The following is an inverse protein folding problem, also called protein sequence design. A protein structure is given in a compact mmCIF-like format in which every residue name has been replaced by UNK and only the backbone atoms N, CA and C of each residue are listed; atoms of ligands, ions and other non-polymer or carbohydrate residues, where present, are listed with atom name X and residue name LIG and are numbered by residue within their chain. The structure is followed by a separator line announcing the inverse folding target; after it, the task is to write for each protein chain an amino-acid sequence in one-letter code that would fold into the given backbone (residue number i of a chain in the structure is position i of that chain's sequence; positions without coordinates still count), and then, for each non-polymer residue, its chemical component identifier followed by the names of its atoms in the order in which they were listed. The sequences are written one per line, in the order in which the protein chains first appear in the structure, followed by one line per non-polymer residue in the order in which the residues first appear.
data_IF_692847024004
#
_entry.id   IF_692847024004
#
_cell.length_a   1.000
_cell.length_b   1.000
_cell.length_c   1.000
_cell.angle_alpha   90.00
_cell.angle_beta   90.00
_cell.angle_gamma   90.00
#
_symmetry.space_group_name_H-M   'P 1'
#
loop_
_entity.id
_entity.type
_entity.pdbx_description
1 polymer ?
#
# COMPACT_ATOMS: atom_id res chain seq x y z
N UNK A 1 -9.13 36.75 -17.19
CA UNK A 1 -8.08 37.21 -16.65
C UNK A 1 -7.29 35.82 -15.41
N UNK A 2 -7.07 34.96 -15.95
CA UNK A 2 -7.27 33.66 -15.29
C UNK A 2 -5.73 34.13 -14.15
N UNK A 3 -5.90 34.11 -12.72
CA UNK A 3 -4.94 34.00 -11.74
C UNK A 3 -4.80 32.80 -12.05
N UNK A 4 -2.82 32.86 -12.20
CA UNK A 4 -2.19 31.59 -11.47
C UNK A 4 -2.06 31.78 -10.26
N UNK A 5 -2.66 30.41 -9.60
CA UNK A 5 -2.49 29.96 -8.45
C UNK A 5 -1.36 29.88 -8.03
N UNK A 6 -0.46 30.61 -7.16
CA UNK A 6 0.37 30.32 -6.88
C UNK A 6 0.49 28.96 -5.98
N UNK A 7 0.75 27.69 -6.96
CA UNK A 7 1.07 26.26 -6.52
C UNK A 7 2.41 26.07 -5.77
N UNK A 8 1.99 26.71 -3.98
CA UNK A 8 2.78 26.66 -3.25
C UNK A 8 3.29 25.71 -3.02
N UNK A 9 4.69 24.64 -3.67
CA UNK A 9 5.15 23.54 -3.25
C UNK A 9 5.58 23.37 -1.61
N UNK A 10 4.78 21.90 -1.27
CA UNK A 10 4.61 21.54 -0.02
C UNK A 10 6.12 21.55 0.78
N UNK A 11 6.08 22.13 1.79
CA UNK A 11 8.30 22.16 2.66
C UNK A 11 8.07 20.30 2.68
N UNK A 12 9.49 20.57 3.13
CA UNK A 12 9.84 18.57 3.72
C UNK A 12 9.07 18.39 5.09
N UNK A 13 8.87 19.56 5.98
CA UNK A 13 8.11 19.28 6.68
C UNK A 13 7.03 19.04 7.47
N UNK A 14 5.88 19.74 6.23
CA UNK A 14 4.73 19.86 5.82
C UNK A 14 4.51 18.29 5.02
N UNK A 15 5.77 17.76 4.65
CA UNK A 15 5.87 16.27 4.17
C UNK A 15 5.74 15.49 4.70
N UNK A 16 6.81 15.44 5.84
CA UNK A 16 6.79 14.16 7.03
C UNK A 16 5.83 14.09 8.18
N UNK A 17 5.30 15.64 8.36
CA UNK A 17 3.79 15.87 9.23
C UNK A 17 2.82 14.82 8.69
N UNK A 18 2.33 15.11 7.28
CA UNK A 18 1.44 14.30 6.47
C UNK A 18 1.53 13.01 6.81
N UNK A 19 2.81 12.56 6.60
CA UNK A 19 2.64 10.76 6.74
C UNK A 19 2.58 10.46 8.27
N UNK A 20 3.32 11.06 9.13
CA UNK A 20 2.67 10.99 10.47
C UNK A 20 1.17 10.83 10.92
N UNK A 21 0.31 11.14 10.15
CA UNK A 21 -1.17 11.28 10.53
C UNK A 21 -1.37 10.13 10.41
N UNK A 22 -1.53 9.04 11.72
CA UNK A 22 -2.11 8.08 11.66
C UNK A 22 -4.17 7.89 11.47
N UNK A 23 -4.50 6.44 11.26
CA UNK A 23 -5.82 6.28 10.53
C UNK A 23 -6.40 6.07 12.37
N UNK A 24 -7.34 7.04 12.99
CA UNK A 24 -8.06 7.07 14.15
C UNK A 24 -9.52 6.31 13.36
N UNK A 25 -10.10 5.11 14.09
CA UNK A 25 -10.67 4.41 13.45
C UNK A 25 -12.52 5.21 13.85
N UNK A 26 -12.29 5.95 14.45
CA UNK A 26 -13.57 6.55 15.18
C UNK A 26 -14.39 7.62 14.04
N UNK A 27 -13.54 8.45 13.33
CA UNK A 27 -14.15 9.33 12.92
C UNK A 27 -14.23 8.98 10.92
N UNK A 28 -15.51 8.30 11.02
CA UNK A 28 -16.49 8.39 9.88
C UNK A 28 -16.28 10.24 8.69
N UNK A 29 -15.83 9.88 7.78
CA UNK A 29 -15.55 10.64 6.65
C UNK A 29 -14.72 11.38 6.17
N UNK A 30 -14.13 11.04 5.18
CA UNK A 30 -13.29 11.50 4.20
C UNK A 30 -11.67 11.23 4.30
N UNK A 31 -11.07 10.73 3.24
CA UNK A 31 -10.07 10.04 2.58
C UNK A 31 -9.16 9.67 3.71
N UNK A 32 -8.91 8.60 3.32
CA UNK A 32 -7.51 7.67 3.58
C UNK A 32 -6.13 8.23 3.70
N UNK A 33 -5.49 8.70 4.72
CA UNK A 33 -4.49 9.71 5.23
C UNK A 33 -3.26 9.28 4.02
N UNK A 34 -2.76 8.64 3.81
CA UNK A 34 -1.59 7.98 3.35
C UNK A 34 -1.72 8.19 1.44
N UNK A 35 -3.07 7.70 1.43
CA UNK A 35 -3.01 8.02 -0.12
C UNK A 35 -2.94 9.91 -0.87
N UNK A 36 -3.48 10.69 0.27
CA UNK A 36 -3.48 12.08 0.21
C UNK A 36 -2.00 12.39 0.44
N UNK A 37 -1.32 11.88 1.34
CA UNK A 37 0.27 12.22 1.61
C UNK A 37 1.09 11.67 0.64
N UNK A 38 0.97 10.52 -0.24
CA UNK A 38 1.83 10.50 -1.26
C UNK A 38 1.19 11.31 -2.46
N UNK A 39 0.04 11.79 -2.60
CA UNK A 39 0.04 12.92 -3.88
C UNK A 39 0.44 13.86 -3.31
N UNK A 40 0.54 14.48 -2.26
CA UNK A 40 1.90 15.79 -2.09
C UNK A 40 3.27 15.28 -2.10
N UNK A 41 3.46 14.12 -1.49
CA UNK A 41 5.04 13.46 -2.04
C UNK A 41 5.24 13.44 -3.08
N UNK A 42 4.76 13.15 -3.88
CA UNK A 42 4.65 13.13 -5.60
C UNK A 42 4.51 14.34 -5.95
N UNK A 43 3.56 15.21 -6.08
CA UNK A 43 3.92 16.84 -6.12
C UNK A 43 5.10 17.38 -5.75
N UNK A 44 5.60 17.09 -4.68
CA UNK A 44 6.73 17.74 -4.29
C UNK A 44 8.12 16.94 -4.78
N UNK A 45 8.24 15.37 -5.40
CA UNK A 45 8.84 15.17 -5.81
C UNK A 45 9.15 15.56 -7.59
N UNK A 46 7.72 15.48 -8.04
CA UNK A 46 7.52 16.68 -9.58
C UNK A 46 8.24 18.18 -9.39
N UNK A 47 7.96 18.57 -8.32
CA UNK A 47 8.41 19.92 -8.60
C UNK A 47 9.99 20.16 -7.70
N UNK A 48 10.51 19.63 -7.10
CA UNK A 48 12.29 19.15 -7.35
C UNK A 48 13.02 18.48 -8.21
N UNK A 49 12.39 17.78 -8.98
CA UNK A 49 13.27 16.82 -10.12
C UNK A 49 13.57 15.86 -10.02
N UNK A 50 13.00 15.09 -8.70
CA UNK A 50 13.57 13.98 -8.26
C UNK A 50 12.53 12.65 -8.92
N UNK A 51 13.17 12.51 -9.72
CA UNK A 51 12.84 11.18 -10.66
C UNK A 51 12.53 9.92 -9.69
N UNK A 52 13.60 9.91 -9.15
CA UNK A 52 13.48 8.23 -8.79
C UNK A 52 12.38 8.57 -7.43
N UNK A 53 12.66 9.33 -6.68
CA UNK A 53 11.47 9.53 -5.17
C UNK A 53 10.07 9.57 -5.94
N UNK A 54 9.46 9.92 -7.18
CA UNK A 54 8.51 10.47 -8.16
C UNK A 54 8.12 9.07 -8.47
N UNK A 55 9.14 8.19 -9.07
CA UNK A 55 8.85 6.94 -9.35
C UNK A 55 8.44 5.70 -8.65
N UNK A 56 9.20 5.89 -7.16
CA UNK A 56 8.89 5.02 -6.16
C UNK A 56 7.61 5.39 -5.43
N UNK A 57 7.28 6.58 -5.52
CA UNK A 57 5.79 7.21 -5.06
C UNK A 57 4.74 6.48 -5.72
N UNK A 58 4.73 7.08 -6.98
CA UNK A 58 3.85 6.21 -8.11
C UNK A 58 3.44 4.77 -7.53
N UNK A 59 4.81 3.89 -7.81
CA UNK A 59 4.39 2.50 -7.65
C UNK A 59 3.95 1.91 -6.04
N UNK A 60 4.22 2.89 -5.32
CA UNK A 60 3.46 2.95 -3.82
C UNK A 60 1.86 3.39 -3.95
N UNK A 61 1.63 4.30 -4.48
CA UNK A 61 0.11 5.12 -4.99
C UNK A 61 -0.57 4.13 -5.40
N UNK A 62 -0.15 3.62 -6.56
CA UNK A 62 -0.94 3.11 -7.92
C UNK A 62 -0.80 1.80 -7.87
N UNK A 63 0.34 1.02 -7.30
CA UNK A 63 0.66 -0.47 -7.42
C UNK A 63 1.68 -0.98 -8.42
N UNK A 64 2.17 -1.82 -8.55
CA UNK A 64 3.20 -2.45 -9.42
C UNK A 64 3.45 -3.37 -10.57
N UNK A 65 3.78 -3.02 -11.34
CA UNK A 65 4.33 -3.67 -13.13
C UNK A 65 5.20 -5.02 -12.89
N UNK A 66 5.87 -4.65 -11.75
CA UNK A 66 7.65 -5.54 -11.44
C UNK A 66 7.44 -5.89 -10.43
N UNK A 67 8.53 -6.64 -10.08
CA UNK A 67 8.53 -7.26 -8.62
C UNK A 67 8.32 -6.20 -7.55
N UNK A 68 7.31 -6.15 -6.19
CA UNK A 68 6.79 -5.98 -5.33
C UNK A 68 8.19 -5.94 -4.82
N UNK A 69 8.16 -4.92 -3.58
CA UNK A 69 9.41 -5.14 -2.77
C UNK A 69 8.85 -5.93 -1.04
N UNK A 70 10.09 -6.92 -0.74
CA UNK A 70 10.15 -7.78 0.12
C UNK A 70 8.93 -7.35 1.32
N UNK A 71 8.92 -6.36 1.20
CA UNK A 71 8.08 -5.74 2.35
C UNK A 71 6.24 -6.07 2.14
N UNK A 72 6.30 -6.19 0.90
CA UNK A 72 5.16 -6.07 0.12
C UNK A 72 4.61 -7.88 0.10
N UNK A 73 5.54 -8.77 0.36
CA UNK A 73 4.26 -9.89 0.94
C UNK A 73 3.62 -9.92 2.28
N UNK A 74 2.62 -10.62 1.69
CA UNK A 74 1.43 -11.18 2.84
C UNK A 74 1.49 -12.50 2.99
N UNK A 75 0.99 -12.30 4.23
CA UNK A 75 0.50 -14.26 4.26
C UNK A 75 -1.29 -14.12 4.02
N UNK A 76 -1.36 -15.13 3.14
CA UNK A 76 -2.74 -15.13 2.56
C UNK A 76 -3.41 -16.10 3.42
N UNK A 77 -4.44 -16.05 3.77
CA UNK A 77 -5.45 -16.87 4.14
C UNK A 77 -6.45 -17.16 2.98
N UNK A 78 -6.58 -19.10 3.16
CA UNK A 78 -7.53 -19.69 1.87
C UNK A 78 -8.90 -19.99 2.71
N UNK A 79 -9.77 -19.79 1.75
CA UNK A 79 -10.97 -19.87 1.40
C UNK A 79 -11.84 -20.86 0.43
N UNK A 80 -12.74 -21.49 0.92
CA UNK A 80 -13.67 -21.80 -0.31
C UNK A 80 -14.83 -21.40 -0.36
N UNK A 81 -16.03 -21.63 -1.48
CA UNK A 81 -16.84 -20.92 -1.74
C UNK A 81 -17.91 -20.91 -1.08
N UNK A 82 -17.89 -21.25 0.29
CA UNK A 82 -18.53 -21.67 1.47
C UNK A 82 -17.93 -20.44 2.12
N UNK A 83 -17.25 -19.54 2.38
CA UNK A 83 -16.40 -19.04 3.09
C UNK A 83 -15.78 -19.88 4.16
N UNK A 84 -15.39 -21.11 4.08
CA UNK A 84 -15.01 -21.67 5.26
C UNK A 84 -13.37 -21.81 4.85
N UNK A 85 -12.26 -21.58 5.78
CA UNK A 85 -11.25 -21.32 5.79
C UNK A 85 -10.44 -23.17 5.39
N UNK A 86 -9.67 -22.71 4.49
CA UNK A 86 -9.07 -24.23 4.45
C UNK A 86 -7.64 -24.37 4.93
N UNK A 87 -7.47 -25.29 5.87
CA UNK A 87 -6.22 -25.58 6.50
C UNK A 87 -5.38 -26.41 5.85
N UNK A 88 -3.80 -26.33 6.19
CA UNK A 88 -3.34 -27.09 5.52
C UNK A 88 -2.00 -26.71 4.62
N UNK A 89 -2.79 -25.04 4.45
CA UNK A 89 -1.72 -24.27 2.84
C UNK A 89 -0.84 -22.99 3.69
N UNK A 90 -0.23 -23.24 4.65
CA UNK A 90 0.16 -22.27 5.44
C UNK A 90 1.82 -22.19 4.75
N UNK A 91 2.54 -22.99 3.74
CA UNK A 91 3.76 -22.99 3.56
C UNK A 91 3.39 -22.32 2.28
N UNK A 92 1.90 -21.79 1.93
CA UNK A 92 2.01 -21.06 0.20
C UNK A 92 1.33 -20.23 0.03
N UNK A 93 0.91 -19.95 1.93
CA UNK A 93 0.56 -18.27 1.89
C UNK A 93 1.52 -16.74 1.53
N UNK A 94 2.41 -17.12 1.20
CA UNK A 94 3.15 -16.08 1.53
C UNK A 94 2.74 -15.50 -0.45
N UNK A 95 2.70 -14.44 -0.33
CA UNK A 95 1.94 -13.78 -1.58
C UNK A 95 2.05 -12.42 -1.71
N UNK A 96 2.92 -11.70 -3.09
CA UNK A 96 3.77 -10.46 -3.00
C UNK A 96 2.05 -9.85 -3.67
N UNK A 97 1.86 -8.70 -2.67
CA UNK A 97 0.88 -7.73 -3.12
C UNK A 97 1.29 -6.26 -3.83
N UNK A 98 0.96 -6.81 -5.18
CA UNK A 98 1.04 -5.10 -6.03
C UNK A 98 -0.13 -4.41 -6.16
N UNK A 99 -0.92 -4.67 -5.37
CA UNK A 99 -1.99 -3.91 -5.33
C UNK A 99 -1.43 -2.00 -4.48
N UNK A 100 -1.72 -1.01 -4.96
CA UNK A 100 -1.65 0.37 -4.89
C UNK A 100 -2.30 0.86 -3.40
N UNK A 101 -1.87 1.36 -2.33
CA UNK A 101 -2.08 2.25 -1.59
C UNK A 101 -3.48 2.97 -1.51
N UNK A 102 -3.33 3.31 -2.31
CA UNK A 102 -5.15 3.62 -2.79
C UNK A 102 -6.22 2.73 -2.58
N UNK A 103 -5.79 1.18 -3.08
CA UNK A 103 -6.91 0.19 -2.86
C UNK A 103 -6.61 -0.39 -1.54
N UNK A 104 -5.40 -0.34 -1.29
CA UNK A 104 -5.42 -1.04 -0.16
C UNK A 104 -5.77 -0.23 1.21
N UNK A 105 -6.09 0.96 1.43
CA UNK A 105 -6.52 2.12 2.52
C UNK A 105 -8.46 1.41 1.94
N UNK A 106 -8.81 1.54 0.48
CA UNK A 106 -10.26 1.17 0.78
C UNK A 106 -10.67 -0.23 1.30
N UNK A 107 -9.80 -1.29 1.25
CA UNK A 107 -9.73 -2.72 1.69
C UNK A 107 -9.79 -2.72 3.69
N UNK A 108 -9.10 -1.44 3.94
CA UNK A 108 -9.01 -1.44 5.37
C UNK A 108 -10.16 -1.82 6.50
N UNK A 109 -11.43 -1.74 5.97
CA UNK A 109 -12.44 -2.39 7.03
C UNK A 109 -13.01 -3.24 7.09
N UNK A 110 -13.05 -4.41 5.60
CA UNK A 110 -13.08 -5.60 5.71
C UNK A 110 -12.27 -6.74 5.31
N UNK A 111 -10.81 -6.30 4.85
CA UNK A 111 -9.57 -6.58 4.34
C UNK A 111 -9.95 -6.84 2.68
N UNK A 112 -9.25 -7.69 1.73
CA UNK A 112 -8.65 -7.34 0.84
C UNK A 112 -8.80 -9.30 0.11
N UNK A 113 -9.96 -8.99 -0.71
CA UNK A 113 -10.12 -10.26 -1.77
C UNK A 113 -9.43 -10.50 -2.54
N UNK A 114 -8.43 -11.69 -3.11
CA UNK A 114 -7.49 -11.55 -4.16
C UNK A 114 -8.01 -12.80 -4.91
N UNK A 115 -8.77 -12.27 -6.27
CA UNK A 115 -8.72 -13.48 -7.11
C UNK A 115 -7.55 -14.16 -7.93
N UNK A 116 -7.12 -15.10 -7.25
CA UNK A 116 -5.83 -16.04 -7.96
C UNK A 116 -6.05 -16.37 -8.86
N UNK A 117 -5.02 -16.69 -10.14
CA UNK A 117 -4.91 -16.92 -10.98
C UNK A 117 -5.26 -18.14 -10.76
N UNK A 118 -6.24 -19.30 -11.93
CA UNK A 118 -7.17 -20.56 -11.61
C UNK A 118 -6.21 -21.37 -11.60
N UNK A 119 -4.66 -21.51 -12.27
CA UNK A 119 -3.54 -22.60 -12.01
C UNK A 119 -3.32 -22.38 -10.45
N UNK A 120 -3.39 -21.36 -9.89
CA UNK A 120 -2.33 -21.12 -8.80
C UNK A 120 -4.10 -22.00 -7.63
N UNK A 121 -5.33 -21.76 -8.07
CA UNK A 121 -5.82 -22.22 -7.31
C UNK A 121 -6.12 -23.79 -7.28
N UNK A 122 -6.06 -24.33 -8.52
CA UNK A 122 -6.38 -25.75 -8.92
C UNK A 122 -5.39 -26.58 -7.82
N UNK A 123 -4.03 -25.93 -8.17
CA UNK A 123 -2.67 -26.00 -7.70
C UNK A 123 -3.07 -26.43 -5.88
N UNK A 124 -3.88 -25.44 -5.05
CA UNK A 124 -3.86 -25.27 -3.94
C UNK A 124 -5.00 -26.47 -3.50
N UNK A 125 -5.91 -26.44 -4.39
CA UNK A 125 -6.84 -27.20 -4.18
C UNK A 125 -6.70 -28.89 -4.16
N UNK A 126 -6.09 -29.25 -5.18
CA UNK A 126 -5.38 -30.78 -5.18
C UNK A 126 -4.45 -30.95 -4.03
N UNK A 127 -3.32 -30.06 -3.49
CA UNK A 127 -2.77 -30.30 -2.33
C UNK A 127 -3.35 -30.26 -1.03
N UNK A 128 -4.39 -29.51 -0.83
CA UNK A 128 -5.24 -29.44 0.22
C UNK A 128 -6.61 -30.57 0.45
N UNK A 129 -6.93 -31.13 -0.87
CA UNK A 129 -8.19 -31.72 -0.96
C UNK A 129 -9.28 -31.72 -0.65
N UNK A 130 -9.37 -30.03 -0.91
CA UNK A 130 -10.97 -29.68 -0.79
C UNK A 130 -10.59 -27.86 -1.55
N UNK A 131 -11.54 -27.79 -2.34
CA UNK A 131 -11.75 -26.63 -3.09
C UNK A 131 -11.28 -25.27 -2.20
N UNK A 132 -10.33 -24.89 -3.06
CA UNK A 132 -9.89 -23.21 -2.78
C UNK A 132 -10.20 -22.21 -3.93
N UNK A 133 -11.36 -21.62 -3.24
CA UNK A 133 -11.80 -20.17 -4.20
C UNK A 133 -11.39 -19.27 -3.87
N UNK A 134 -10.31 -18.63 -3.15
CA UNK A 134 -9.81 -17.73 -3.17
C UNK A 134 -8.81 -17.23 -2.10
N UNK A 135 -8.19 -16.41 -1.92
CA UNK A 135 -7.01 -15.86 -1.04
C UNK A 135 -7.43 -14.59 -0.33
N UNK A 136 -7.53 -14.41 1.08
CA UNK A 136 -7.64 -13.07 1.93
C UNK A 136 -6.27 -12.79 2.60
N UNK A 137 -6.67 -11.50 2.80
CA UNK A 137 -5.51 -10.61 3.34
C UNK A 137 -6.77 -9.95 4.48
N UNK A 138 -6.53 -10.05 5.50
CA UNK A 138 -7.16 -9.45 6.91
C UNK A 138 -6.63 -7.89 7.15
N UNK A 139 -7.86 -7.06 7.26
CA UNK A 139 -7.71 -5.85 7.97
C UNK A 139 -6.51 -5.67 8.77
N UNK A 140 -5.89 -6.45 9.57
CA UNK A 140 -4.70 -6.16 10.46
C UNK A 140 -3.53 -6.44 9.30
N UNK A 141 -3.57 -7.35 8.37
CA UNK A 141 -2.00 -7.17 7.52
C UNK A 141 -2.09 -5.94 6.73
N UNK A 142 -3.62 -6.16 6.31
CA UNK A 142 -3.71 -4.23 5.95
C UNK A 142 -2.65 -3.16 6.68
N UNK A 143 -3.30 -3.05 7.62
CA UNK A 143 -3.10 -2.08 8.48
C UNK A 143 -1.81 -1.63 8.93
N UNK A 144 -0.93 -2.97 8.94
CA UNK A 144 0.44 -3.11 9.32
C UNK A 144 1.41 -2.89 8.04
N UNK A 145 0.80 -3.15 6.42
CA UNK A 145 1.37 -3.04 5.44
C UNK A 145 1.59 -1.61 5.53
N UNK A 146 0.23 -0.78 5.45
CA UNK A 146 0.48 0.54 5.21
C UNK A 146 0.93 1.19 6.14
N UNK A 147 1.29 1.05 7.34
CA UNK A 147 1.93 1.23 8.35
C UNK A 147 3.68 1.54 8.15
N UNK A 148 4.34 0.35 7.47
CA UNK A 148 5.57 0.19 6.83
C UNK A 148 5.48 1.10 6.06
N UNK A 149 4.65 1.09 5.02
CA UNK A 149 5.02 2.31 3.94
C UNK A 149 5.21 3.88 3.92
N UNK A 150 4.40 3.60 5.30
CA UNK A 150 5.04 5.19 5.83
C UNK A 150 6.00 5.33 6.43
N UNK A 151 6.11 4.15 6.87
CA UNK A 151 7.44 4.52 7.80
C UNK A 151 8.75 4.78 6.47
N UNK A 152 8.95 3.58 5.27
CA UNK A 152 9.82 3.13 4.47
C UNK A 152 10.04 4.78 3.28
N UNK A 153 9.10 5.66 3.40
CA UNK A 153 8.35 6.90 2.60
C UNK A 153 9.36 7.89 3.57
N UNK A 154 8.97 7.93 4.64
CA UNK A 154 9.64 8.93 5.38
C UNK A 154 10.86 8.69 5.54
N UNK A 155 11.51 7.47 5.86
CA UNK A 155 13.17 7.13 5.57
C UNK A 155 13.77 7.13 4.55
N UNK A 156 13.29 7.60 3.26
CA UNK A 156 13.41 7.83 1.82
C UNK A 156 13.37 9.27 1.40
N UNK A 157 12.42 10.06 2.25
CA UNK A 157 12.73 11.48 2.45
C UNK A 157 13.76 11.98 3.19
N UNK A 158 13.63 11.67 4.79
CA UNK A 158 14.69 12.16 5.35
C UNK A 158 15.89 11.91 4.98
N UNK A 159 16.24 10.71 4.42
CA UNK A 159 17.56 10.36 3.72
C UNK A 159 18.20 11.05 2.35
N UNK A 160 17.20 11.42 1.69
CA UNK A 160 17.48 12.74 0.67
C UNK A 160 17.25 13.60 0.75
N UNK A 161 16.98 14.01 1.83
CA UNK A 161 16.67 15.47 2.55
C UNK A 161 17.13 15.25 4.12
N UNK A 162 18.23 15.43 4.64
CA UNK A 162 18.60 15.56 6.43
C UNK A 162 18.54 17.19 6.84
N UNK A 163 18.32 16.92 7.73
CA UNK A 163 17.87 18.66 8.86
C UNK A 163 19.15 19.49 8.40
N UNK A 164 19.47 20.03 7.52
CA UNK A 164 20.38 21.00 7.54
C UNK A 164 20.54 21.56 5.70
N UNK A 165 19.95 20.76 4.94
CA UNK A 165 20.19 21.09 3.66
C UNK A 165 19.42 21.74 2.65
N UNK A 166 18.78 23.25 3.22
CA UNK A 166 17.67 24.35 2.94
C UNK A 166 19.04 25.22 2.23
N UNK A 167 19.32 25.19 0.58
CA UNK A 167 19.27 26.17 0.20
C UNK A 167 18.78 27.95 0.43
#
# INVERSE_FOLDING_TARGET
MSVSESRIVPCIEDILASLEVRFELEESSHKLPLTRSLEKCLWFAEANKYADLHELLKQEAYGYSNPAPNYRYVQLSYFDAGGQMVKGLSQYSSYPLVTGVNKLELHLKNGLTLMLPKQILAFLSKVSGREVDTGYVSPSAISNLLDIIRHEIASEITQKFPKGQTN
#
